data_IF_241046650563
#
_entry.id   IF_241046650563
#
_cell.length_a   1.000
_cell.length_b   1.000
_cell.length_c   1.000
_cell.angle_alpha   90.00
_cell.angle_beta   90.00
_cell.angle_gamma   90.00
#
_symmetry.space_group_name_H-M   'P 1'
#
loop_
_entity.id
_entity.type
_entity.pdbx_description
1 polymer ?
#
# COMPACT_ATOMS: atom_id res chain seq x y z
N UNK A 1 52.30 10.99 49.29
CA UNK A 1 51.16 11.11 48.67
C UNK A 1 50.82 10.09 48.65
N UNK A 2 48.85 10.22 48.91
CA UNK A 2 48.33 9.25 49.77
C UNK A 2 47.49 8.91 48.83
N UNK A 3 47.42 7.29 48.34
CA UNK A 3 46.77 6.62 47.57
C UNK A 3 45.39 6.78 46.85
N UNK A 4 44.53 7.42 46.39
CA UNK A 4 42.81 6.77 46.46
C UNK A 4 42.65 5.60 46.41
N UNK A 5 42.45 4.94 47.70
CA UNK A 5 41.82 3.60 46.84
C UNK A 5 40.14 3.52 46.81
N UNK A 6 40.34 2.95 45.30
CA UNK A 6 38.90 2.89 44.67
C UNK A 6 38.40 1.52 45.74
N UNK A 7 37.17 2.22 46.37
CA UNK A 7 35.89 1.04 46.73
C UNK A 7 35.07 0.05 46.28
N UNK A 8 35.81 -0.72 45.85
CA UNK A 8 35.78 -2.15 44.38
C UNK A 8 34.36 -2.45 44.99
N UNK A 9 33.43 -2.76 46.33
CA UNK A 9 32.73 -3.14 47.19
C UNK A 9 31.60 -2.12 46.50
N UNK A 10 31.56 -0.43 46.93
CA UNK A 10 30.69 0.32 46.45
C UNK A 10 30.49 0.05 44.60
N UNK A 11 31.36 -0.32 43.87
CA UNK A 11 31.23 -0.53 42.46
C UNK A 11 30.36 -1.48 42.15
N UNK A 12 31.22 -2.85 42.73
CA UNK A 12 29.97 -4.21 42.62
C UNK A 12 28.46 -4.51 42.74
N UNK A 13 28.36 -3.40 44.21
CA UNK A 13 26.60 -3.49 44.41
C UNK A 13 26.20 -2.14 43.61
N UNK A 14 26.89 -1.08 43.01
CA UNK A 14 26.00 -0.74 41.44
C UNK A 14 25.63 -1.28 40.60
N UNK A 15 26.79 -2.13 40.23
CA UNK A 15 26.34 -2.94 38.91
C UNK A 15 25.36 -4.25 38.87
N UNK A 16 25.10 -4.50 40.54
CA UNK A 16 24.10 -4.94 40.56
C UNK A 16 22.79 -4.22 40.20
N UNK A 17 22.70 -3.17 41.50
CA UNK A 17 21.42 -2.19 40.85
C UNK A 17 21.33 -2.35 39.45
N UNK A 18 21.74 -1.46 38.85
CA UNK A 18 22.05 -1.29 37.39
C UNK A 18 21.52 -2.34 36.59
N UNK A 19 21.79 -3.56 36.80
CA UNK A 19 21.26 -5.05 36.29
C UNK A 19 19.92 -5.16 36.22
N UNK A 20 19.35 -5.12 38.19
CA UNK A 20 18.03 -5.34 38.26
C UNK A 20 17.11 -4.45 37.98
N UNK A 21 17.58 -3.04 37.53
CA UNK A 21 16.88 -2.03 37.46
C UNK A 21 16.66 -2.12 35.37
N UNK A 22 17.46 -2.83 34.43
CA UNK A 22 17.58 -3.21 33.16
C UNK A 22 16.47 -4.54 33.26
N UNK A 23 16.60 -5.25 34.24
CA UNK A 23 15.54 -6.19 34.46
C UNK A 23 14.24 -6.17 34.57
N UNK A 24 14.25 -5.12 34.85
CA UNK A 24 12.58 -4.34 35.51
C UNK A 24 11.76 -3.50 34.39
N UNK A 25 12.72 -3.02 34.04
CA UNK A 25 12.65 -2.64 32.36
C UNK A 25 12.22 -3.31 31.15
N UNK A 26 13.53 -4.44 31.20
CA UNK A 26 12.92 -4.83 30.09
C UNK A 26 11.71 -5.99 30.39
N UNK A 27 11.18 -6.27 31.48
CA UNK A 27 9.55 -6.70 31.63
C UNK A 27 9.15 -5.85 31.55
N UNK A 28 9.03 -4.82 31.81
CA UNK A 28 7.76 -3.43 31.58
C UNK A 28 7.90 -3.45 30.02
N UNK A 29 9.02 -2.83 29.29
CA UNK A 29 9.31 -2.99 28.00
C UNK A 29 9.77 -3.67 27.29
N UNK A 30 9.17 -4.76 26.59
CA UNK A 30 10.14 -5.86 26.21
C UNK A 30 10.47 -5.32 24.54
N UNK A 31 12.00 -5.20 24.89
CA UNK A 31 12.81 -4.60 23.65
C UNK A 31 12.87 -5.80 22.57
N UNK A 32 11.43 -5.78 21.54
CA UNK A 32 11.80 -6.68 20.40
C UNK A 32 12.48 -6.40 19.98
N UNK A 33 13.74 -6.97 19.60
CA UNK A 33 15.29 -7.01 18.74
C UNK A 33 14.60 -8.25 17.43
N UNK A 34 14.31 -7.25 16.74
CA UNK A 34 14.08 -8.47 15.48
C UNK A 34 15.40 -8.89 15.12
N UNK A 35 15.03 -10.28 15.56
CA UNK A 35 16.46 -11.53 14.96
C UNK A 35 15.73 -11.83 13.60
N UNK A 36 16.93 -11.17 12.88
CA UNK A 36 16.58 -11.90 11.30
C UNK A 36 17.48 -12.79 11.49
N UNK A 37 16.19 -14.07 12.11
CA UNK A 37 16.76 -15.18 11.08
C UNK A 37 16.14 -15.41 9.85
N UNK A 38 17.57 -15.91 8.87
CA UNK A 38 18.04 -15.78 7.64
C UNK A 38 17.14 -17.20 7.55
N UNK A 39 16.10 -16.89 6.63
CA UNK A 39 15.27 -17.63 6.38
C UNK A 39 15.99 -18.76 4.81
N UNK A 40 15.65 -19.74 4.84
CA UNK A 40 16.46 -20.33 3.67
C UNK A 40 15.99 -19.64 2.80
N UNK A 41 17.19 -19.22 2.15
CA UNK A 41 17.34 -18.33 0.70
C UNK A 41 16.53 -19.37 -0.09
N UNK A 42 15.15 -19.25 -0.15
CA UNK A 42 14.55 -19.49 -1.60
C UNK A 42 15.25 -18.57 -2.67
N UNK A 43 16.05 -19.36 -3.76
CA UNK A 43 17.13 -18.20 -4.78
C UNK A 43 15.60 -17.29 -5.34
N UNK A 44 15.76 -16.50 -4.81
CA UNK A 44 14.95 -15.29 -5.43
C UNK A 44 15.67 -15.23 -6.63
N UNK A 45 15.64 -14.95 -7.79
CA UNK A 45 16.38 -15.38 -9.03
C UNK A 45 17.34 -13.61 -9.11
N UNK A 46 18.50 -13.82 -9.73
CA UNK A 46 19.16 -13.14 -9.50
C UNK A 46 18.63 -11.57 -10.51
N UNK A 47 18.28 -10.45 -9.84
CA UNK A 47 17.63 -8.94 -11.07
C UNK A 47 18.74 -8.98 -12.26
N UNK A 48 19.35 -9.59 -12.10
CA UNK A 48 20.55 -9.07 -13.67
C UNK A 48 19.43 -10.00 -14.62
N UNK A 49 18.84 -11.19 -14.60
CA UNK A 49 18.16 -11.94 -15.87
C UNK A 49 16.99 -11.54 -16.28
N UNK A 50 16.23 -10.39 -15.52
CA UNK A 50 14.96 -9.70 -16.16
C UNK A 50 15.62 -8.83 -16.91
N UNK A 51 14.41 -9.06 -18.58
CA UNK A 51 14.71 -8.32 -19.39
C UNK A 51 14.73 -8.90 -20.59
N UNK A 52 15.36 -10.72 -20.96
CA UNK A 52 15.19 -11.33 -21.72
C UNK A 52 13.74 -11.28 -22.95
N UNK A 53 12.95 -11.51 -21.69
CA UNK A 53 11.71 -12.09 -22.05
C UNK A 53 11.14 -10.48 -23.03
N UNK A 54 11.56 -9.33 -22.63
CA UNK A 54 10.85 -8.43 -23.27
C UNK A 54 11.82 -8.17 -24.86
N UNK A 55 12.86 -9.01 -24.82
CA UNK A 55 13.91 -8.79 -26.36
C UNK A 55 13.02 -9.80 -27.30
N UNK A 56 12.51 -9.84 -28.00
CA UNK A 56 12.02 -11.02 -29.20
C UNK A 56 12.81 -11.46 -30.03
N UNK A 57 14.23 -11.21 -30.16
CA UNK A 57 15.10 -12.02 -30.43
C UNK A 57 15.96 -12.71 -29.86
N UNK A 58 16.05 -12.26 -28.66
CA UNK A 58 17.38 -12.93 -27.60
C UNK A 58 16.38 -14.19 -27.11
N UNK A 59 15.18 -13.71 -26.96
CA UNK A 59 14.15 -14.77 -26.30
C UNK A 59 13.77 -15.74 -27.33
N UNK A 60 13.48 -15.68 -28.46
CA UNK A 60 13.70 -16.83 -29.65
C UNK A 60 14.82 -17.36 -30.07
N UNK A 61 15.78 -16.75 -29.98
CA UNK A 61 17.36 -17.50 -30.07
C UNK A 61 17.50 -18.49 -29.14
N UNK A 62 16.94 -18.11 -27.95
CA UNK A 62 17.60 -18.78 -26.91
C UNK A 62 16.78 -20.23 -26.89
N UNK A 63 15.46 -20.10 -26.91
CA UNK A 63 14.23 -20.89 -27.52
C UNK A 63 14.95 -22.32 -28.41
N UNK A 64 15.15 -21.52 -29.19
CA UNK A 64 15.67 -22.21 -30.62
C UNK A 64 17.47 -23.22 -30.30
N UNK A 65 18.03 -22.34 -29.52
CA UNK A 65 19.20 -23.16 -29.15
C UNK A 65 18.55 -24.31 -27.96
N UNK A 66 17.97 -24.57 -27.12
CA UNK A 66 17.24 -25.05 -25.78
C UNK A 66 16.78 -26.17 -27.08
N UNK A 67 15.76 -25.97 -28.31
CA UNK A 67 15.47 -27.01 -29.37
C UNK A 67 16.28 -27.64 -30.37
N UNK A 68 18.18 -26.84 -30.37
CA UNK A 68 18.74 -27.78 -31.12
C UNK A 68 19.34 -28.77 -30.10
N UNK A 69 19.85 -28.09 -28.82
CA UNK A 69 20.06 -29.01 -28.23
C UNK A 69 19.53 -30.18 -27.64
N UNK A 70 18.27 -30.08 -26.95
CA UNK A 70 17.10 -31.60 -27.27
C UNK A 70 17.44 -32.37 -27.98
N UNK A 71 17.31 -31.66 -29.66
CA UNK A 71 17.59 -32.47 -30.95
C UNK A 71 19.05 -33.20 -31.01
N UNK A 72 19.75 -32.58 -30.54
CA UNK A 72 21.15 -32.57 -30.61
C UNK A 72 22.31 -32.54 -29.49
N UNK A 73 22.03 -33.06 -28.68
CA UNK A 73 22.85 -33.02 -27.42
C UNK A 73 24.46 -32.68 -27.97
N UNK A 74 25.11 -31.56 -26.66
CA UNK A 74 26.43 -31.13 -27.24
C UNK A 74 26.94 -30.66 -28.81
N UNK A 75 26.34 -30.31 -29.53
CA UNK A 75 26.89 -29.90 -30.79
C UNK A 75 26.53 -28.47 -30.63
N UNK A 76 27.92 -27.67 -31.01
CA UNK A 76 27.86 -26.36 -31.15
C UNK A 76 26.96 -25.95 -32.10
N UNK A 77 25.91 -24.66 -31.56
CA UNK A 77 24.81 -24.22 -32.65
C UNK A 77 25.27 -23.15 -33.55
N UNK A 78 25.19 -23.08 -34.62
CA UNK A 78 25.62 -21.62 -35.90
C UNK A 78 24.46 -20.54 -35.43
N UNK A 79 24.68 -19.61 -34.82
CA UNK A 79 24.01 -18.71 -34.60
C UNK A 79 23.44 -17.90 -35.80
N UNK A 80 24.88 -17.90 -36.92
CA UNK A 80 24.05 -17.32 -37.75
C UNK A 80 22.65 -18.07 -39.02
N UNK A 81 22.51 -19.10 -38.89
CA UNK A 81 21.66 -20.06 -39.36
C UNK A 81 20.30 -19.76 -38.64
N UNK A 82 20.06 -19.59 -37.12
CA UNK A 82 19.21 -18.47 -36.77
C UNK A 82 18.98 -17.46 -37.56
N UNK A 83 19.74 -16.39 -37.48
CA UNK A 83 19.95 -14.99 -38.44
C UNK A 83 18.95 -14.99 -39.04
N UNK A 84 19.90 -15.68 -40.13
CA UNK A 84 18.96 -16.57 -41.55
C UNK A 84 17.94 -16.40 -41.43
N UNK A 85 17.51 -17.68 -40.82
CA UNK A 85 16.19 -17.82 -40.37
C UNK A 85 15.13 -16.87 -40.08
N UNK A 86 15.23 -15.85 -39.40
CA UNK A 86 14.84 -15.03 -38.70
C UNK A 86 14.78 -14.04 -39.54
N UNK A 87 15.33 -13.92 -41.03
CA UNK A 87 15.86 -12.50 -41.75
C UNK A 87 16.36 -11.35 -41.12
N UNK A 88 17.50 -11.34 -40.29
CA UNK A 88 17.91 -10.86 -39.12
C UNK A 88 19.50 -10.26 -39.79
N UNK A 89 19.89 -9.11 -39.95
CA UNK A 89 21.58 -8.71 -40.28
C UNK A 89 22.35 -9.58 -39.59
N UNK A 90 23.26 -10.04 -40.77
CA UNK A 90 24.36 -10.77 -40.26
C UNK A 90 24.91 -10.77 -39.23
N UNK A 91 25.39 -9.31 -39.20
CA UNK A 91 26.05 -8.59 -38.30
C UNK A 91 25.58 -8.78 -36.69
N UNK A 92 24.25 -9.52 -36.50
CA UNK A 92 23.40 -9.46 -35.29
C UNK A 92 23.80 -10.87 -34.68
N UNK A 93 24.19 -11.28 -35.47
CA UNK A 93 24.86 -12.74 -35.22
C UNK A 93 25.76 -13.22 -33.76
N UNK A 94 26.59 -12.86 -34.02
CA UNK A 94 27.69 -12.07 -33.09
C UNK A 94 27.18 -11.32 -31.66
N UNK A 95 26.16 -10.19 -31.78
CA UNK A 95 25.87 -8.88 -30.92
C UNK A 95 25.09 -10.01 -30.01
N UNK A 96 24.00 -11.00 -30.64
CA UNK A 96 23.18 -11.78 -29.84
C UNK A 96 23.87 -12.67 -29.05
N UNK A 97 24.71 -13.60 -29.63
CA UNK A 97 25.60 -14.47 -29.13
C UNK A 97 26.39 -13.79 -27.85
N UNK A 98 26.70 -12.31 -27.94
CA UNK A 98 27.77 -11.85 -26.65
C UNK A 98 26.84 -11.20 -25.70
N UNK A 99 25.48 -10.76 -26.11
CA UNK A 99 24.70 -10.85 -25.08
C UNK A 99 24.23 -12.06 -24.11
N UNK A 100 24.00 -13.00 -25.09
CA UNK A 100 23.73 -14.01 -24.53
C UNK A 100 24.59 -14.91 -23.20
N UNK A 101 26.15 -14.44 -23.76
CA UNK A 101 27.13 -15.15 -23.26
C UNK A 101 27.63 -13.96 -21.43
N UNK A 102 27.16 -12.68 -21.82
CA UNK A 102 27.08 -11.74 -20.50
C UNK A 102 25.98 -12.02 -19.47
N UNK A 103 25.22 -12.85 -20.18
CA UNK A 103 24.02 -13.01 -19.42
C UNK A 103 24.74 -14.76 -18.71
N UNK A 104 25.21 -15.38 -19.00
CA UNK A 104 25.94 -16.51 -18.98
C UNK A 104 24.78 -18.06 -19.12
N UNK A 105 24.26 -17.54 -19.89
CA UNK A 105 23.22 -18.35 -20.72
C UNK A 105 23.74 -19.28 -21.91
N UNK A 106 24.77 -18.71 -22.53
CA UNK A 106 25.39 -19.25 -23.47
C UNK A 106 26.66 -19.47 -23.27
N UNK A 107 27.85 -19.94 -23.84
CA UNK A 107 29.56 -20.15 -24.03
C UNK A 107 29.88 -20.06 -25.41
N UNK A 108 31.02 -18.90 -25.66
CA UNK A 108 31.40 -18.89 -26.98
C UNK A 108 32.03 -19.35 -26.82
N UNK A 109 32.84 -20.77 -27.91
CA UNK A 109 34.05 -21.53 -28.04
C UNK A 109 34.24 -20.29 -29.31
N UNK A 110 35.37 -20.02 -29.10
CA UNK A 110 35.89 -18.91 -29.98
C UNK A 110 37.19 -19.66 -31.17
N UNK A 111 37.12 -19.73 -32.06
CA UNK A 111 38.37 -20.37 -33.03
C UNK A 111 39.54 -19.24 -32.42
N UNK A 112 40.68 -19.85 -33.30
CA UNK A 112 42.10 -19.09 -33.36
C UNK A 112 41.85 -18.51 -34.67
N UNK A 113 40.43 -18.06 -35.68
CA UNK A 113 40.77 -17.01 -36.50
C UNK A 113 39.85 -16.16 -36.00
N UNK A 114 39.03 -15.98 -34.67
CA UNK A 114 38.14 -15.23 -34.15
C UNK A 114 37.17 -15.09 -35.30
N UNK A 115 36.65 -15.47 -35.90
CA UNK A 115 35.58 -15.60 -37.03
C UNK A 115 34.26 -16.92 -36.87
N UNK A 116 34.55 -18.00 -36.49
CA UNK A 116 33.57 -19.10 -35.99
C UNK A 116 33.13 -18.61 -34.41
N UNK A 117 32.23 -18.57 -34.27
CA UNK A 117 31.78 -18.17 -33.19
C UNK A 117 30.96 -19.86 -33.23
N UNK A 118 31.37 -20.82 -32.27
CA UNK A 118 30.67 -21.77 -32.16
C UNK A 118 29.85 -21.47 -30.41
N UNK A 119 28.62 -21.55 -30.66
CA UNK A 119 27.81 -21.47 -29.66
C UNK A 119 27.33 -22.40 -28.89
N UNK A 120 27.60 -22.62 -27.89
CA UNK A 120 26.88 -24.24 -26.41
C UNK A 120 26.22 -23.37 -25.58
N UNK A 121 24.89 -23.86 -25.79
CA UNK A 121 23.68 -23.55 -24.51
C UNK A 121 24.63 -24.16 -22.43
N UNK A 122 23.96 -23.67 -21.91
CA UNK A 122 24.74 -23.77 -20.38
C UNK A 122 23.45 -23.86 -19.74
N UNK A 123 23.62 -24.98 -18.53
CA UNK A 123 22.15 -25.71 -17.99
C UNK A 123 21.24 -24.41 -17.81
N UNK A 124 21.97 -23.16 -17.28
CA UNK A 124 21.38 -21.83 -17.08
C UNK A 124 20.48 -21.26 -18.20
N UNK A 125 21.16 -21.55 -19.45
CA UNK A 125 20.20 -20.94 -20.52
C UNK A 125 19.23 -21.99 -21.40
N UNK A 126 19.29 -23.56 -20.78
CA UNK A 126 18.50 -24.25 -20.72
C UNK A 126 17.10 -23.96 -19.85
N UNK A 127 17.59 -23.72 -18.60
CA UNK A 127 16.74 -23.12 -17.61
C UNK A 127 15.92 -22.39 -17.77
N UNK A 128 16.55 -21.15 -18.10
CA UNK A 128 16.28 -19.80 -19.07
C UNK A 128 15.01 -20.06 -20.24
N UNK A 129 15.92 -20.87 -21.01
CA UNK A 129 14.38 -21.27 -22.07
C UNK A 129 12.94 -22.08 -21.32
N UNK A 130 12.93 -23.03 -20.65
CA UNK A 130 12.16 -23.60 -20.11
C UNK A 130 11.17 -22.27 -19.33
N UNK A 131 11.76 -21.56 -19.08
CA UNK A 131 11.13 -20.09 -18.09
C UNK A 131 10.46 -19.49 -19.32
N UNK A 132 11.10 -18.84 -20.19
CA UNK A 132 10.32 -18.33 -21.89
C UNK A 132 9.25 -19.28 -22.03
N UNK A 133 9.30 -20.36 -22.30
CA UNK A 133 8.29 -21.25 -22.67
C UNK A 133 7.14 -21.46 -21.76
N UNK A 134 7.19 -21.13 -20.69
CA UNK A 134 6.53 -21.32 -19.01
C UNK A 134 5.59 -20.07 -19.56
N UNK A 135 6.82 -18.91 -19.39
CA UNK A 135 5.66 -17.51 -19.80
C UNK A 135 4.74 -17.83 -21.29
N UNK A 136 5.43 -18.06 -21.92
CA UNK A 136 4.26 -17.92 -23.10
C UNK A 136 2.83 -18.69 -23.17
N UNK A 137 3.34 -19.73 -22.18
CA UNK A 137 2.10 -20.62 -21.55
C UNK A 137 1.27 -20.10 -20.85
N UNK A 138 1.77 -18.88 -20.00
CA UNK A 138 1.16 -18.37 -18.88
C UNK A 138 0.24 -17.15 -19.53
N UNK A 139 -1.02 -17.36 -19.55
CA UNK A 139 -2.48 -16.17 -19.97
C UNK A 139 -2.06 -15.05 -18.73
N UNK A 140 -1.83 -15.11 -17.76
CA UNK A 140 -1.70 -14.09 -16.48
C UNK A 140 -0.90 -13.08 -16.95
N UNK A 141 0.44 -13.56 -16.99
CA UNK A 141 1.81 -12.92 -17.48
C UNK A 141 1.80 -12.43 -18.78
N UNK A 142 1.34 -12.65 -19.71
CA UNK A 142 0.77 -12.24 -21.17
C UNK A 142 0.22 -11.42 -21.03
N UNK A 143 -1.19 -11.52 -20.43
CA UNK A 143 -2.15 -10.07 -19.92
C UNK A 143 -1.26 -9.07 -19.23
N UNK A 144 -0.81 -8.95 -18.83
CA UNK A 144 0.12 -7.95 -17.52
C UNK A 144 1.00 -7.81 -18.38
N UNK A 145 2.05 -8.14 -19.28
CA UNK A 145 2.58 -7.64 -20.04
C UNK A 145 2.14 -7.17 -21.19
N UNK A 146 0.98 -7.38 -22.33
CA UNK A 146 -0.22 -6.77 -23.12
C UNK A 146 -0.47 -5.34 -22.45
N UNK A 147 -0.94 -5.03 -21.06
CA UNK A 147 -1.49 -3.86 -20.43
C UNK A 147 -0.26 -2.80 -20.24
N UNK A 148 0.87 -3.59 -19.67
CA UNK A 148 2.27 -2.47 -19.44
C UNK A 148 2.53 -1.88 -20.60
N UNK A 149 2.77 -2.78 -21.82
CA UNK A 149 3.22 -2.51 -22.96
C UNK A 149 2.37 -1.76 -23.80
N UNK A 150 1.35 -2.31 -24.18
CA UNK A 150 0.40 -1.08 -24.74
C UNK A 150 0.29 0.18 -24.26
N UNK A 151 0.31 0.67 -22.28
CA UNK A 151 -0.21 1.91 -21.99
C UNK A 151 1.53 2.52 -22.29
N UNK A 152 2.25 2.28 -22.32
CA UNK A 152 3.85 2.19 -22.67
C UNK A 152 3.61 2.83 -23.51
N UNK A 153 3.49 1.82 -25.03
CA UNK A 153 3.29 2.57 -26.29
C UNK A 153 2.48 3.49 -26.70
N UNK A 154 1.12 3.30 -25.83
CA UNK A 154 0.62 4.56 -26.37
C UNK A 154 1.25 6.05 -25.78
N UNK A 155 1.42 5.51 -24.59
CA UNK A 155 1.73 7.22 -23.90
C UNK A 155 3.11 8.02 -24.85
N UNK A 156 4.06 7.01 -25.50
CA UNK A 156 5.21 7.17 -26.36
C UNK A 156 4.54 7.61 -28.05
N UNK A 157 3.78 7.02 -28.51
CA UNK A 157 3.56 7.54 -29.57
C UNK A 157 2.22 8.46 -29.44
N UNK A 158 1.22 8.68 -28.43
CA UNK A 158 0.44 9.73 -28.17
C UNK A 158 1.27 11.01 -27.94
N UNK A 159 2.44 11.15 -27.33
CA UNK A 159 2.57 12.96 -27.35
C UNK A 159 2.86 13.38 -28.39
N UNK A 160 2.88 13.07 -29.61
CA UNK A 160 2.44 13.75 -30.51
C UNK A 160 1.51 14.02 -31.34
N UNK A 161 0.15 13.12 -31.08
CA UNK A 161 -0.93 12.31 -31.41
C UNK A 161 -2.14 12.75 -30.48
N UNK A 162 -3.46 13.76 -30.88
CA UNK A 162 -4.30 13.37 -29.58
C UNK A 162 -4.53 12.16 -29.73
N UNK A 163 -4.75 11.16 -30.62
CA UNK A 163 -4.91 10.00 -30.66
C UNK A 163 -4.48 9.19 -31.70
N UNK A 164 -4.28 7.93 -31.25
CA UNK A 164 -3.39 6.90 -31.81
C UNK A 164 -4.31 5.57 -32.59
N UNK A 165 -4.22 4.79 -33.34
CA UNK A 165 -4.70 4.01 -33.75
C UNK A 165 -3.97 2.46 -33.11
N UNK A 166 -4.87 1.61 -32.66
CA UNK A 166 -4.24 0.82 -31.15
C UNK A 166 -4.13 -0.60 -32.07
N UNK A 167 -4.35 -0.42 -33.23
CA UNK A 167 -3.73 -2.03 -34.18
C UNK A 167 -2.52 -1.82 -34.71
N UNK A 168 -1.82 -0.59 -34.49
CA UNK A 168 -0.47 -0.70 -34.53
C UNK A 168 0.62 -0.82 -33.66
N UNK A 169 0.27 -1.29 -32.87
CA UNK A 169 0.85 -1.98 -31.80
C UNK A 169 1.73 -3.58 -32.31
N UNK A 170 0.87 -3.73 -32.79
CA UNK A 170 1.35 -5.51 -33.16
C UNK A 170 2.68 -5.03 -33.99
N UNK A 171 2.90 -4.04 -34.58
CA UNK A 171 4.48 -3.96 -34.85
C UNK A 171 5.54 -3.40 -34.51
N UNK A 172 4.70 -3.15 -32.84
CA UNK A 172 5.69 -2.36 -31.82
C UNK A 172 6.25 -3.35 -31.22
N UNK A 173 7.63 -3.28 -30.88
CA UNK A 173 8.36 -4.26 -30.07
C UNK A 173 7.64 -4.52 -28.44
N UNK A 174 7.18 -3.76 -28.07
CA UNK A 174 6.08 -4.31 -27.27
C UNK A 174 5.09 -5.47 -27.05
N UNK A 175 4.95 -5.54 -28.35
CA UNK A 175 3.84 -6.80 -28.93
C UNK A 175 4.07 -8.05 -28.58
N UNK A 176 5.56 -8.32 -28.25
CA UNK A 176 6.33 -9.32 -28.22
C UNK A 176 6.92 -9.61 -26.74
N UNK A 177 6.61 -10.90 -26.09
CA UNK A 177 6.43 -11.34 -24.81
C UNK A 177 7.25 -12.83 -24.76
N UNK A 178 8.00 -13.23 -23.88
CA UNK A 178 8.99 -13.85 -23.81
C UNK A 178 9.41 -14.81 -25.44
N UNK A 179 9.69 -13.78 -26.74
CA UNK A 179 9.98 -14.35 -28.28
C UNK A 179 8.35 -15.01 -28.92
N UNK A 180 7.67 -14.60 -28.27
CA UNK A 180 5.85 -14.96 -28.98
C UNK A 180 5.74 -13.52 -29.31
N UNK A 181 4.43 -13.26 -30.18
CA UNK A 181 3.67 -12.24 -30.35
C UNK A 181 2.31 -12.38 -29.74
N UNK A 182 2.15 -10.97 -28.95
CA UNK A 182 0.71 -11.10 -28.64
C UNK A 182 -0.36 -10.96 -29.80
N UNK A 183 -1.29 -12.12 -29.40
CA UNK A 183 -2.38 -12.14 -30.46
C UNK A 183 -3.35 -10.95 -29.94
N UNK A 184 -4.43 -10.35 -30.88
CA UNK A 184 -5.02 -9.50 -30.95
C UNK A 184 -6.28 -9.49 -30.41
N UNK A 185 -6.86 -10.71 -29.82
CA UNK A 185 -7.11 -10.54 -28.69
C UNK A 185 -6.81 -10.38 -27.57
N UNK A 186 -5.30 -10.84 -27.13
CA UNK A 186 -4.86 -10.39 -26.16
C UNK A 186 -4.56 -8.75 -26.23
N UNK A 187 -4.11 -8.00 -26.67
CA UNK A 187 -4.17 -6.72 -27.06
C UNK A 187 -5.16 -6.13 -27.30
N UNK A 188 -6.68 -6.19 -27.82
CA UNK A 188 -8.22 -5.90 -27.45
C UNK A 188 -8.23 -6.13 -25.82
N UNK A 189 -7.93 -7.50 -25.40
CA UNK A 189 -9.06 -7.39 -23.61
C UNK A 189 -7.90 -6.20 -22.76
N UNK A 190 -6.21 -6.08 -23.33
CA UNK A 190 -5.54 -5.50 -22.51
C UNK A 190 -5.97 -3.94 -22.56
N UNK A 191 -6.79 -3.63 -23.92
CA UNK A 191 -7.24 -2.72 -23.89
C UNK A 191 -8.21 -2.32 -23.55
N UNK A 192 -9.36 -2.98 -23.22
CA UNK A 192 -10.74 -2.66 -22.99
C UNK A 192 -10.35 -3.17 -21.37
N UNK A 193 -9.47 -3.26 -20.39
CA UNK A 193 -9.04 -3.55 -18.96
C UNK A 193 -8.29 -2.16 -18.91
N UNK A 194 -7.65 -1.64 -19.57
CA UNK A 194 -7.08 -0.19 -19.45
C UNK A 194 -8.03 0.99 -19.03
N UNK A 195 -9.03 0.73 -20.53
CA UNK A 195 -9.72 1.53 -20.34
C UNK A 195 -11.15 1.51 -19.14
N UNK A 196 -11.39 0.38 -18.56
CA UNK A 196 -12.35 0.09 -17.70
C UNK A 196 -11.43 0.35 -16.12
N UNK A 197 -10.33 0.54 -16.56
CA UNK A 197 -9.80 1.08 -15.41
C UNK A 197 -8.96 2.45 -15.28
N UNK A 198 -9.87 3.23 -16.40
CA UNK A 198 -10.02 4.60 -16.46
C UNK A 198 -8.24 5.08 -17.25
N UNK A 199 -7.37 4.39 -17.22
CA UNK A 199 -6.07 4.94 -17.54
C UNK A 199 -5.77 5.14 -19.06
N UNK A 200 -6.65 4.66 -20.22
CA UNK A 200 -7.08 5.14 -21.45
C UNK A 200 -8.41 5.38 -21.47
N UNK A 201 -8.61 6.24 -23.06
CA UNK A 201 -9.75 6.32 -22.83
C UNK A 201 -10.04 6.27 -24.59
N UNK A 202 -10.70 5.17 -25.16
CA UNK A 202 -11.24 4.50 -25.99
C UNK A 202 -11.65 5.87 -27.37
N UNK A 203 -11.43 6.31 -28.06
CA UNK A 203 -12.77 6.83 -28.67
C UNK A 203 -13.36 6.12 -29.65
N UNK A 204 -14.72 6.37 -29.47
CA UNK A 204 -15.63 5.93 -30.06
C UNK A 204 -15.82 6.71 -31.37
N UNK A 205 -15.55 5.81 -32.89
CA UNK A 205 -16.03 6.29 -34.04
C UNK A 205 -17.28 5.47 -34.21
N UNK A 206 -18.60 5.45 -34.93
CA UNK A 206 -19.38 4.78 -34.61
C UNK A 206 -19.44 3.56 -35.67
N UNK A 207 -20.60 3.14 -36.08
CA UNK A 207 -21.17 1.11 -36.29
C UNK A 207 -20.32 0.81 -37.50
N UNK A 208 -18.79 0.96 -37.81
CA UNK A 208 -18.04 0.28 -38.67
C UNK A 208 -17.34 -1.23 -37.92
N UNK A 209 -17.60 -2.23 -39.02
CA UNK A 209 -17.28 -3.50 -38.17
C UNK A 209 -15.46 -3.27 -37.88
N UNK A 210 -14.77 -2.72 -38.81
CA UNK A 210 -13.55 -2.82 -39.04
C UNK A 210 -12.97 -1.14 -39.20
N UNK A 211 -13.91 0.29 -38.38
CA UNK A 211 -12.63 0.94 -37.78
C UNK A 211 -12.00 0.99 -36.87
N UNK A 212 -10.50 1.28 -37.17
CA UNK A 212 -9.19 1.75 -36.42
C UNK A 212 -9.72 1.76 -35.49
N UNK A 213 -9.71 0.89 -34.15
CA UNK A 213 -9.70 1.08 -32.75
C UNK A 213 -8.87 2.28 -32.29
N UNK A 214 -9.11 3.46 -31.93
CA UNK A 214 -8.58 4.66 -31.58
C UNK A 214 -8.51 4.86 -30.11
N UNK A 215 -7.10 4.79 -28.87
CA UNK A 215 -6.98 5.25 -28.37
C UNK A 215 -6.29 6.44 -27.34
N UNK A 216 -6.53 7.16 -26.78
CA UNK A 216 -5.68 8.41 -26.20
C UNK A 216 -5.45 7.90 -24.50
N UNK A 217 -4.62 8.38 -23.90
CA UNK A 217 -3.77 7.83 -22.73
C UNK A 217 -4.57 8.84 -21.47
N UNK A 218 -4.85 8.79 -20.40
CA UNK A 218 -5.32 9.68 -19.64
C UNK A 218 -4.70 9.97 -19.01
N UNK A 219 -4.61 11.15 -18.17
CA UNK A 219 -4.10 11.93 -17.16
C UNK A 219 -3.43 10.59 -15.61
N UNK A 220 -4.35 9.89 -15.56
CA UNK A 220 -4.16 8.55 -14.44
C UNK A 220 -2.76 7.67 -15.31
N UNK A 221 -3.17 7.33 -16.82
CA UNK A 221 -2.61 6.73 -17.56
C UNK A 221 -1.12 6.93 -17.52
N UNK A 222 -1.17 8.19 -17.49
CA UNK A 222 0.20 9.17 -17.83
C UNK A 222 1.25 8.65 -16.74
N UNK A 223 0.57 9.32 -15.30
CA UNK A 223 1.48 8.99 -13.81
C UNK A 223 1.22 7.48 -13.90
N UNK A 224 0.36 6.46 -14.11
CA UNK A 224 0.99 5.27 -13.72
C UNK A 224 1.89 4.79 -14.94
N UNK A 225 1.89 5.34 -15.91
CA UNK A 225 3.76 5.05 -16.86
C UNK A 225 4.81 5.68 -16.01
N UNK A 226 4.71 7.04 -15.77
CA UNK A 226 5.80 7.49 -14.75
C UNK A 226 5.73 7.47 -13.41
N UNK A 227 5.02 6.52 -12.90
CA UNK A 227 5.26 5.90 -11.26
C UNK A 227 6.74 4.70 -11.82
N UNK A 228 7.12 4.05 -13.21
CA UNK A 228 7.67 3.35 -13.45
C UNK A 228 7.24 1.50 -12.73
N UNK A 229 6.24 1.40 -12.21
CA UNK A 229 5.80 0.28 -12.19
C UNK A 229 5.18 -0.30 -13.04
N UNK A 230 4.58 -2.26 -12.46
CA UNK A 230 3.55 -2.18 -13.84
C UNK A 230 2.13 -1.73 -13.61
N UNK A 231 1.24 -1.79 -14.41
CA UNK A 231 0.05 -1.07 -14.16
C UNK A 231 -0.91 -1.86 -12.80
N UNK A 232 -0.34 -3.29 -12.90
CA UNK A 232 -1.20 -3.50 -11.53
C UNK A 232 -0.39 -2.76 -10.11
N UNK A 233 0.97 -2.99 -9.85
CA UNK A 233 1.81 -2.37 -8.73
C UNK A 233 0.80 -0.57 -8.88
N UNK A 234 0.47 -0.02 -10.07
CA UNK A 234 -0.16 1.16 -9.64
C UNK A 234 -1.26 1.10 -8.84
N UNK A 235 -1.90 0.22 -9.54
CA UNK A 235 -3.61 0.17 -9.45
C UNK A 235 -3.85 -0.38 -7.85
N UNK A 236 -2.55 -1.15 -7.58
CA UNK A 236 -2.52 -1.73 -6.32
C UNK A 236 -2.42 -0.41 -4.84
N UNK A 237 -1.54 0.58 -5.35
CA UNK A 237 -1.14 1.88 -4.71
C UNK A 237 -1.61 2.39 -4.46
N UNK A 238 -2.89 2.56 -5.37
CA UNK A 238 -4.22 3.89 -5.56
C UNK A 238 -5.13 2.95 -4.97
N UNK A 239 -5.33 1.51 -4.74
CA UNK A 239 -6.18 1.03 -3.81
C UNK A 239 -5.65 1.33 -2.34
N UNK A 240 -4.66 1.26 -1.89
CA UNK A 240 -4.14 1.20 -0.68
C UNK A 240 -4.08 2.35 -0.23
N UNK A 241 -4.29 3.82 -0.83
CA UNK A 241 -4.80 5.20 -0.55
C UNK A 241 -5.58 5.61 -0.38
N UNK A 242 -5.95 5.01 0.82
CA UNK A 242 -7.20 5.08 2.30
C UNK A 242 -7.18 4.02 3.19
N UNK A 243 -6.03 4.18 4.13
CA UNK A 243 -6.05 3.42 5.22
C UNK A 243 -7.74 4.65 6.15
N UNK A 244 -8.72 3.54 5.70
CA UNK A 244 -9.84 4.10 6.83
C UNK A 244 -9.74 3.44 7.88
N UNK A 245 -9.43 4.51 9.20
CA UNK A 245 -8.64 3.75 10.49
C UNK A 245 -10.17 3.93 10.96
N UNK A 246 -11.43 2.83 11.35
CA UNK A 246 -12.71 2.71 12.23
C UNK A 246 -11.77 2.83 13.82
N UNK A 247 -11.83 3.57 14.45
CA UNK A 247 -11.79 3.85 16.02
C UNK A 247 -12.80 3.68 16.80
N UNK A 248 -13.71 2.71 17.61
CA UNK A 248 -14.65 2.95 18.50
C UNK A 248 -13.38 3.22 19.85
N UNK A 249 -14.84 4.34 20.65
CA UNK A 249 -14.42 4.80 21.92
C UNK A 249 -12.72 5.46 22.32
N UNK A 250 -12.17 5.92 21.14
CA UNK A 250 -10.70 6.39 21.80
C UNK A 250 -10.72 7.89 21.26
N UNK A 251 -10.02 8.88 22.65
CA UNK A 251 -9.90 10.38 22.77
C UNK A 251 -8.33 10.17 21.90
N UNK A 252 -7.29 11.50 20.86
CA UNK A 252 -6.63 11.49 21.04
C UNK A 252 -5.99 10.89 19.74
N UNK A 253 -6.19 9.64 19.49
CA UNK A 253 -5.35 9.18 18.16
C UNK A 253 -5.71 9.35 16.54
N UNK A 254 -3.98 10.18 16.70
CA UNK A 254 -3.44 10.34 15.32
C UNK A 254 -2.64 8.95 14.95
N UNK A 255 -3.73 8.52 14.41
CA UNK A 255 -2.84 7.38 13.41
C UNK A 255 -3.02 8.09 12.10
N UNK A 256 -1.75 7.74 11.09
CA UNK A 256 -1.60 7.99 9.58
C UNK A 256 -0.43 8.00 9.77
N UNK A 257 0.39 7.36 8.45
CA UNK A 257 1.59 6.99 8.08
C UNK A 257 2.09 7.98 6.49
N UNK A 258 0.71 8.89 6.68
CA UNK A 258 0.53 9.80 5.13
C UNK A 258 0.25 11.33 5.43
N UNK A 259 0.69 12.34 4.73
CA UNK A 259 0.76 13.34 5.19
C UNK A 259 -0.17 14.44 5.27
N UNK A 260 -1.48 13.48 4.75
CA UNK A 260 -2.65 14.30 4.91
C UNK A 260 -4.11 13.34 5.28
N UNK A 261 -4.14 13.29 6.47
CA UNK A 261 -5.28 12.45 7.38
C UNK A 261 -6.34 13.40 6.93
N UNK A 262 -7.60 12.63 7.00
CA UNK A 262 -8.88 13.82 6.68
C UNK A 262 -10.04 12.75 7.92
N UNK A 263 -9.43 13.56 9.22
CA UNK A 263 -10.77 12.72 10.27
C UNK A 263 -12.17 12.63 10.55
N UNK A 264 -12.96 12.20 10.10
CA UNK A 264 -14.35 12.27 9.89
C UNK A 264 -14.87 11.55 11.65
N UNK A 265 -14.93 12.24 12.56
CA UNK A 265 -15.35 11.72 13.76
C UNK A 265 -16.72 12.23 13.87
N UNK A 266 -17.55 11.05 12.97
CA UNK A 266 -19.20 11.15 13.18
C UNK A 266 -19.29 10.86 14.70
N UNK A 267 -19.84 11.37 15.89
CA UNK A 267 -19.86 10.92 17.14
C UNK A 267 -21.52 11.29 17.37
N UNK A 268 -22.58 10.18 17.45
CA UNK A 268 -23.82 10.12 18.33
C UNK A 268 -23.43 10.92 19.45
N UNK A 269 -23.53 12.04 20.14
CA UNK A 269 -23.68 12.18 21.72
C UNK A 269 -24.52 12.60 22.05
N UNK A 270 -25.34 11.29 22.56
CA UNK A 270 -26.91 11.60 23.22
C UNK A 270 -26.40 12.10 24.58
N UNK A 271 -27.02 13.41 24.68
CA UNK A 271 -27.06 13.98 26.10
C UNK A 271 -28.44 14.54 26.94
N UNK A 272 -29.30 13.40 25.98
CA UNK A 272 -30.40 13.17 26.53
C UNK A 272 -31.05 13.11 28.23
N UNK A 273 -30.06 12.19 28.68
CA UNK A 273 -30.41 11.93 30.00
C UNK A 273 -29.77 13.09 31.23
N UNK A 274 -28.90 13.71 30.83
CA UNK A 274 -28.23 15.20 31.18
C UNK A 274 -29.35 16.03 31.41
N UNK A 275 -29.86 16.26 29.82
CA UNK A 275 -31.26 17.18 29.94
C UNK A 275 -32.12 16.64 30.50
N UNK A 276 -32.34 15.74 30.81
CA UNK A 276 -33.74 15.31 31.67
C UNK A 276 -33.46 15.53 33.68
N UNK A 277 -32.12 15.39 33.79
CA UNK A 277 -31.53 15.74 34.79
C UNK A 277 -31.39 16.90 35.18
N UNK A 278 -31.49 17.91 34.40
CA UNK A 278 -30.91 19.62 34.09
C UNK A 278 -32.60 20.03 34.72
N UNK A 279 -33.66 19.81 33.92
CA UNK A 279 -35.00 19.87 34.02
C UNK A 279 -35.35 19.45 35.71
N UNK A 280 -35.29 18.03 35.87
CA UNK A 280 -35.40 18.02 37.30
C UNK A 280 -35.05 18.90 38.60
N UNK A 281 -33.45 18.88 38.30
CA UNK A 281 -32.88 19.96 39.39
C UNK A 281 -33.60 21.28 39.19
N UNK A 282 -33.76 21.66 37.94
CA UNK A 282 -34.62 23.52 38.35
C UNK A 282 -35.87 22.66 38.74
N UNK A 283 -36.66 22.06 38.22
CA UNK A 283 -38.13 21.79 39.27
C UNK A 283 -37.77 21.68 40.71
N UNK A 284 -36.69 21.02 41.55
CA UNK A 284 -36.48 20.41 42.63
C UNK A 284 -35.74 21.62 43.30
N UNK A 285 -34.85 22.86 42.28
CA UNK A 285 -34.04 23.55 43.68
C UNK A 285 -35.12 24.86 44.62
N UNK A 286 -35.90 25.19 44.06
CA UNK A 286 -36.62 25.72 45.46
C UNK A 286 -37.46 24.73 46.62
N UNK A 287 -37.37 23.60 46.79
CA UNK A 287 -37.67 22.80 47.26
C UNK A 287 -36.45 22.25 48.36
N UNK A 288 -35.31 22.71 48.29
CA UNK A 288 -34.09 22.07 48.70
C UNK A 288 -33.65 23.41 49.69
N UNK A 289 -34.78 23.82 50.79
CA UNK A 289 -34.29 24.82 51.12
C UNK A 289 -32.59 25.53 51.60
N UNK A 290 -32.42 25.91 50.37
CA UNK A 290 -30.39 26.00 50.40
C UNK A 290 -30.87 27.38 50.81
N UNK A 291 -29.56 28.33 50.76
CA UNK A 291 -29.52 29.82 50.97
C UNK A 291 -30.06 30.38 49.69
N UNK A 292 -30.15 31.37 49.72
CA UNK A 292 -30.96 31.90 48.48
C UNK A 292 -29.27 32.58 47.57
N UNK A 293 -28.15 31.99 47.97
CA UNK A 293 -27.11 32.47 47.59
C UNK A 293 -26.76 31.12 46.56
N UNK A 294 -26.95 30.10 47.01
CA UNK A 294 -27.28 28.35 46.56
C UNK A 294 -27.69 28.06 45.46
N UNK A 295 -28.96 29.00 45.77
CA UNK A 295 -30.16 28.74 44.95
C UNK A 295 -30.18 28.99 43.89
N UNK A 296 -29.87 30.41 43.42
CA UNK A 296 -29.27 31.45 42.51
C UNK A 296 -27.97 30.77 41.55
N UNK A 297 -27.09 30.23 42.46
CA UNK A 297 -26.11 29.46 41.83
C UNK A 297 -26.52 28.48 40.86
N UNK A 298 -27.03 27.73 41.59
CA UNK A 298 -27.79 26.54 41.57
C UNK A 298 -28.71 26.57 40.18
N UNK A 299 -29.41 27.30 40.26
CA UNK A 299 -30.38 27.61 39.10
C UNK A 299 -29.27 28.19 37.82
N UNK A 300 -28.74 29.01 37.91
CA UNK A 300 -27.86 29.27 36.79
C UNK A 300 -26.85 28.34 36.02
N UNK A 301 -26.13 27.31 37.03
CA UNK A 301 -25.71 26.00 36.30
C UNK A 301 -26.58 25.26 36.45
N UNK A 302 -27.62 24.95 36.12
CA UNK A 302 -28.69 23.85 35.92
C UNK A 302 -29.18 24.55 34.44
N UNK A 303 -29.18 26.00 33.98
CA UNK A 303 -29.65 26.37 33.46
C UNK A 303 -28.31 26.33 31.73
N UNK A 304 -27.06 26.63 32.23
CA UNK A 304 -26.26 26.21 31.42
C UNK A 304 -25.94 24.96 31.29
N UNK A 305 -26.24 23.61 32.18
CA UNK A 305 -26.67 22.55 31.69
C UNK A 305 -27.45 21.84 30.83
N UNK A 306 -28.42 22.76 31.02
CA UNK A 306 -29.78 22.52 30.14
C UNK A 306 -29.79 22.53 28.65
N UNK A 307 -28.91 23.85 28.56
CA UNK A 307 -28.55 24.81 27.58
C UNK A 307 -27.61 24.03 26.16
N UNK A 308 -26.23 23.37 27.26
CA UNK A 308 -25.51 22.79 26.65
C UNK A 308 -26.00 21.29 26.12
N UNK A 309 -27.01 20.85 26.96
CA UNK A 309 -27.09 19.31 26.90
C UNK A 309 -28.30 19.42 25.44
N UNK A 310 -29.39 20.51 24.96
CA UNK A 310 -30.00 20.57 24.59
C UNK A 310 -29.74 21.18 22.92
N UNK A 311 -28.16 21.31 23.24
CA UNK A 311 -28.07 21.97 21.64
C UNK A 311 -28.09 21.18 20.32
N UNK A 312 -28.24 21.62 19.07
CA UNK A 312 -28.20 21.01 18.04
C UNK A 312 -26.93 20.39 17.73
N UNK A 313 -25.53 20.79 18.18
CA UNK A 313 -24.46 20.00 18.44
C UNK A 313 -24.20 20.23 19.79
N UNK A 314 -24.40 19.03 20.44
CA UNK A 314 -24.13 18.90 21.92
C UNK A 314 -22.49 18.55 22.15
N UNK A 315 -21.65 19.80 22.76
CA UNK A 315 -20.09 19.50 23.13
C UNK A 315 -19.82 19.22 24.20
N UNK A 316 -19.26 17.73 24.56
CA UNK A 316 -19.20 17.14 25.71
C UNK A 316 -18.65 17.54 26.19
N UNK A 317 -17.71 18.86 26.41
CA UNK A 317 -16.30 19.45 27.26
C UNK A 317 -17.29 20.22 28.09
N UNK A 318 -18.37 21.25 27.05
CA UNK A 318 -19.21 21.91 27.89
C UNK A 318 -19.86 21.62 28.85
N UNK A 319 -20.78 20.38 28.53
CA UNK A 319 -21.48 19.57 28.97
C UNK A 319 -21.35 19.19 30.61
N UNK A 320 -20.26 18.52 30.38
CA UNK A 320 -19.02 17.80 31.56
C UNK A 320 -18.85 18.96 32.85
N UNK A 321 -18.13 20.16 32.19
CA UNK A 321 -17.95 21.37 33.19
C UNK A 321 -19.10 21.73 33.64
N UNK A 322 -20.37 21.87 32.38
CA UNK A 322 -21.39 22.16 33.35
C UNK A 322 -22.05 21.33 34.52
N UNK A 323 -22.18 20.23 34.35
CA UNK A 323 -22.79 18.99 35.40
C UNK A 323 -21.55 18.79 36.67
N UNK A 324 -20.21 19.38 36.73
CA UNK A 324 -19.38 19.23 37.47
C UNK A 324 -19.75 20.83 38.82
N UNK A 325 -20.03 21.86 37.60
CA UNK A 325 -20.83 23.03 38.88
C UNK A 325 -21.93 22.87 39.59
N UNK A 326 -23.11 22.06 38.65
CA UNK A 326 -23.73 21.99 39.17
C UNK A 326 -24.10 21.22 40.97
N UNK A 327 -23.28 19.69 40.60
CA UNK A 327 -22.64 18.86 41.88
C UNK A 327 -22.03 19.99 42.76
N UNK A 328 -20.95 20.30 42.32
CA UNK A 328 -20.01 21.33 43.48
C UNK A 328 -20.98 22.11 44.06
N UNK A 329 -22.14 22.49 43.83
CA UNK A 329 -23.49 23.51 43.87
C UNK A 329 -24.04 22.66 44.96
N UNK A 330 -24.78 21.49 44.43
CA UNK A 330 -25.40 20.66 45.55
C UNK A 330 -24.94 20.56 46.27
N UNK A 331 -23.48 19.48 46.17
CA UNK A 331 -22.41 19.39 47.22
C UNK A 331 -22.21 19.94 48.17
N UNK A 332 -21.71 21.52 48.09
CA UNK A 332 -22.13 22.79 48.80
C UNK A 332 -23.21 23.27 50.33
N UNK A 333 -24.30 22.36 50.10
CA UNK A 333 -25.86 22.62 50.24
C UNK A 333 -25.59 21.98 51.64
N UNK A 334 -25.49 22.22 52.63
CA UNK A 334 -25.44 21.48 54.06
C UNK A 334 -26.85 21.46 54.72
N UNK A 335 -28.13 21.31 54.07
CA UNK A 335 -29.28 21.22 54.87
C UNK A 335 -29.65 20.07 53.76
N UNK A 336 -29.30 18.37 54.17
CA UNK A 336 -29.83 16.93 54.10
C UNK A 336 -31.21 17.41 53.87
N UNK A 337 -31.59 16.95 52.74
CA UNK A 337 -33.18 17.22 52.31
C UNK A 337 -33.48 15.79 51.18
N UNK A 338 -34.19 15.02 51.55
CA UNK A 338 -34.81 13.99 50.55
C UNK A 338 -34.70 13.98 49.34
N UNK A 339 -35.00 15.42 48.52
CA UNK A 339 -35.21 15.97 47.23
C UNK A 339 -33.43 16.32 47.16
N UNK A 340 -32.43 16.44 47.72
CA UNK A 340 -30.93 16.88 47.48
C UNK A 340 -30.14 15.62 47.08
N UNK A 341 -30.85 14.29 48.57
CA UNK A 341 -30.00 13.18 48.14
C UNK A 341 -30.14 12.39 46.76
N UNK A 342 -31.93 12.37 46.44
CA UNK A 342 -32.31 12.43 45.30
C UNK A 342 -31.64 12.66 44.09
N UNK A 343 -31.54 14.26 43.99
CA UNK A 343 -31.09 14.93 42.86
C UNK A 343 -29.58 14.81 42.90
N UNK A 344 -28.82 14.17 43.64
CA UNK A 344 -27.02 13.98 43.55
C UNK A 344 -27.45 12.20 43.29
N UNK A 345 -28.34 11.40 43.35
CA UNK A 345 -28.26 10.19 42.55
C UNK A 345 -28.32 10.31 41.29
N UNK A 346 -29.31 10.54 41.14
CA UNK A 346 -29.73 11.17 39.84
C UNK A 346 -29.13 11.49 38.41
N UNK A 347 -28.34 13.12 39.36
CA UNK A 347 -27.40 13.21 38.59
C UNK A 347 -25.91 12.11 37.93
N UNK A 348 -25.53 11.69 39.16
CA UNK A 348 -24.60 10.74 39.13
C UNK A 348 -25.36 9.63 37.91
N UNK A 349 -26.40 8.81 38.16
CA UNK A 349 -26.84 7.92 36.84
C UNK A 349 -27.15 8.49 35.90
N UNK A 350 -27.53 9.97 35.61
CA UNK A 350 -27.55 10.52 33.75
C UNK A 350 -26.07 10.74 33.39
N UNK A 351 -25.25 11.54 34.37
CA UNK A 351 -23.60 11.20 33.94
C UNK A 351 -22.96 10.13 33.54
N UNK A 352 -23.75 8.79 34.31
CA UNK A 352 -22.63 7.62 33.96
C UNK A 352 -23.39 6.70 32.58
N UNK A 353 -24.76 7.33 32.72
CA UNK A 353 -25.48 6.90 31.22
C UNK A 353 -24.76 7.96 29.68
N UNK A 354 -24.09 9.18 29.84
CA UNK A 354 -23.38 9.71 29.10
C UNK A 354 -22.04 9.15 28.97
N UNK A 355 -21.19 9.40 29.80
CA UNK A 355 -19.72 9.20 30.13
C UNK A 355 -19.29 7.69 30.40
N UNK A 356 -20.01 7.40 30.76
CA UNK A 356 -19.49 5.59 31.21
C UNK A 356 -19.52 4.50 30.84
N UNK A 357 -19.59 5.04 29.10
CA UNK A 357 -19.25 3.67 28.36
C UNK A 357 -17.67 3.19 27.64
#
# INVERSE_FOLDING_TARGET
>A
MAGFEINKRGIEKMQREIAKEFERAARKHPIRVPVQVDAPEIPTASPVKAGIEKDPHLSRLLIWLDDLAALQPGVAADVSAYVDSAELPAAEAKTMALQLEQQGLVQISRDFSGRACQVFLTDEGSLAARQLRALQADPVARFVHACDGLLHWLFQTGRDRDVVEVMAFVEAPGSYFAGDSLSVDEILGALEHLNQRGLVHRASEGPSITSSIKATVTDSGTDCVLSGGTVSDYLSRQQRAGDTYTFNNSSGIVAGSQQSVVQNNNFGFDASALAEFAALARQLAPTLKASPEHEETLMQDVEVLEEAASAEQPEPGRIRAAYLRVQETLGAITTTTAGLTMLVQQGQTAYQAVFGG
#
